data_IF_590558167097
#
_entry.id   IF_590558167097
#
_cell.length_a   1.000
_cell.length_b   1.000
_cell.length_c   1.000
_cell.angle_alpha   90.00
_cell.angle_beta   90.00
_cell.angle_gamma   90.00
#
_symmetry.space_group_name_H-M   'P 1'
#
loop_
_entity.id
_entity.type
_entity.pdbx_description
1 polymer ?
#
# COMPACT_ATOMS: atom_id res chain seq x y z
N UNK A 1 -41.11 -4.09 -16.68
CA UNK A 1 -42.02 -4.27 -15.87
C UNK A 1 -42.06 -2.75 -14.87
N UNK A 2 -40.83 -2.30 -14.24
CA UNK A 2 -41.14 -0.61 -13.31
C UNK A 2 -41.51 0.40 -13.79
N UNK A 3 -41.98 0.35 -15.06
CA UNK A 3 -43.13 1.77 -15.49
C UNK A 3 -44.57 1.74 -14.98
N UNK A 4 -45.16 0.20 -15.12
CA UNK A 4 -46.44 0.04 -15.04
C UNK A 4 -46.54 0.44 -13.07
N UNK A 5 -45.56 -0.65 -12.19
CA UNK A 5 -45.86 -0.27 -11.19
C UNK A 5 -45.57 0.92 -10.52
N UNK A 6 -44.96 1.68 -11.22
CA UNK A 6 -44.38 3.16 -10.84
C UNK A 6 -45.33 3.87 -11.05
N UNK A 7 -46.51 4.09 -11.56
CA UNK A 7 -47.45 4.86 -12.05
C UNK A 7 -48.62 4.64 -11.55
N UNK A 8 -48.82 3.64 -10.69
CA UNK A 8 -50.35 3.02 -10.02
C UNK A 8 -49.40 3.68 -8.84
N UNK A 9 -48.38 3.42 -8.33
CA UNK A 9 -47.78 4.12 -6.94
C UNK A 9 -47.81 5.52 -6.87
N UNK A 10 -48.17 6.44 -7.96
CA UNK A 10 -48.01 7.72 -7.75
C UNK A 10 -48.81 8.59 -6.84
N UNK A 11 -50.48 7.87 -6.16
CA UNK A 11 -51.15 8.34 -5.68
C UNK A 11 -50.61 8.29 -3.72
N UNK A 12 -50.15 6.85 -4.09
CA UNK A 12 -49.86 7.35 -2.74
C UNK A 12 -48.83 7.14 -1.99
N UNK A 13 -47.35 8.01 -3.10
CA UNK A 13 -46.35 8.52 -3.09
C UNK A 13 -46.84 9.71 -2.67
N UNK A 14 -47.44 10.79 -3.33
CA UNK A 14 -47.81 11.81 -3.23
C UNK A 14 -48.85 12.56 -2.81
N UNK A 15 -49.57 11.77 -1.82
CA UNK A 15 -49.92 11.81 -0.62
C UNK A 15 -50.00 12.70 0.71
N UNK A 16 -50.41 14.56 0.56
CA UNK A 16 -50.26 15.16 1.06
C UNK A 16 -48.55 15.83 1.03
N UNK A 17 -47.98 15.90 -0.33
CA UNK A 17 -46.82 16.36 -0.57
C UNK A 17 -46.49 17.51 -0.51
N UNK A 18 -47.36 18.66 0.00
CA UNK A 18 -47.44 20.05 0.07
C UNK A 18 -47.07 20.32 1.43
N UNK A 19 -47.97 19.54 3.11
CA UNK A 19 -47.81 19.88 3.57
C UNK A 19 -46.35 19.42 4.42
N UNK A 20 -45.64 17.88 3.88
CA UNK A 20 -44.51 17.67 3.85
C UNK A 20 -43.42 18.25 3.58
N UNK A 21 -43.77 18.74 2.43
CA UNK A 21 -42.68 20.23 1.81
C UNK A 21 -42.62 21.23 2.38
N UNK A 22 -43.53 21.75 3.05
CA UNK A 22 -43.48 22.86 4.63
C UNK A 22 -42.86 22.32 5.22
N UNK A 23 -42.94 21.18 6.20
CA UNK A 23 -42.42 20.58 7.04
C UNK A 23 -41.29 20.56 7.23
N UNK A 24 -40.36 20.16 5.92
CA UNK A 24 -38.92 20.20 5.44
C UNK A 24 -38.45 21.44 5.51
N UNK A 25 -39.28 21.90 4.81
CA UNK A 25 -38.70 23.67 4.17
C UNK A 25 -39.03 24.78 5.67
N UNK A 26 -39.66 24.66 6.55
CA UNK A 26 -39.84 25.39 7.14
C UNK A 26 -38.88 24.95 8.35
N UNK A 27 -37.80 24.32 8.10
CA UNK A 27 -36.51 23.51 9.64
C UNK A 27 -36.07 24.95 9.45
N UNK A 28 -35.71 25.61 10.58
CA UNK A 28 -34.28 26.46 10.78
C UNK A 28 -33.04 26.27 10.37
N UNK A 29 -32.79 25.07 10.40
CA UNK A 29 -31.69 23.98 9.88
C UNK A 29 -32.06 22.80 8.92
N UNK A 30 -31.78 22.51 7.82
CA UNK A 30 -31.54 21.16 6.78
C UNK A 30 -31.01 20.19 7.66
N UNK A 31 -31.78 19.12 7.46
CA UNK A 31 -31.25 17.59 8.15
C UNK A 31 -29.92 17.37 7.30
N UNK A 32 -28.73 17.39 8.05
CA UNK A 32 -27.43 16.74 8.01
C UNK A 32 -27.74 15.45 6.65
N UNK A 33 -26.94 15.17 5.70
CA UNK A 33 -27.14 14.25 4.96
C UNK A 33 -26.81 12.98 5.48
N UNK A 34 -26.66 11.98 5.45
CA UNK A 34 -26.36 10.74 5.88
C UNK A 34 -25.11 10.52 5.63
N UNK A 35 -23.75 10.46 6.61
CA UNK A 35 -22.49 9.90 6.37
C UNK A 35 -22.79 8.15 6.24
N UNK A 36 -21.05 7.95 5.65
CA UNK A 36 -21.25 6.59 5.43
C UNK A 36 -20.24 6.07 6.34
N UNK A 37 -20.68 4.53 6.84
CA UNK A 37 -20.19 3.87 8.04
C UNK A 37 -18.87 4.11 8.47
N UNK A 38 -17.99 4.41 7.62
CA UNK A 38 -16.62 4.65 8.26
C UNK A 38 -16.24 5.62 8.73
N UNK A 39 -17.03 6.71 8.32
CA UNK A 39 -16.97 8.57 8.72
C UNK A 39 -17.72 8.54 9.99
N UNK A 40 -18.78 7.60 10.27
CA UNK A 40 -19.43 7.46 11.30
C UNK A 40 -18.77 6.90 12.56
N UNK A 41 -17.74 5.98 12.62
CA UNK A 41 -16.93 5.35 13.17
C UNK A 41 -15.80 6.16 13.64
N UNK A 42 -15.51 7.27 12.57
CA UNK A 42 -14.30 7.86 12.94
C UNK A 42 -14.87 9.30 13.81
N UNK A 43 -16.20 9.41 13.73
CA UNK A 43 -16.85 10.77 14.60
C UNK A 43 -16.94 10.22 15.84
N UNK A 44 -17.54 8.89 16.20
CA UNK A 44 -17.57 8.31 17.16
C UNK A 44 -16.46 8.16 18.27
N UNK A 45 -15.26 7.93 17.41
CA UNK A 45 -13.80 8.35 18.44
C UNK A 45 -13.26 9.32 18.68
N UNK A 46 -13.34 10.08 17.57
CA UNK A 46 -13.27 11.59 18.17
C UNK A 46 -13.67 12.09 18.73
N UNK A 47 -15.15 11.81 19.48
CA UNK A 47 -16.22 12.44 19.98
C UNK A 47 -15.66 11.43 21.30
N UNK A 48 -15.12 10.09 21.49
CA UNK A 48 -15.07 10.04 22.56
C UNK A 48 -13.52 9.92 23.30
N UNK A 49 -12.96 10.15 22.09
CA UNK A 49 -10.82 10.01 22.78
C UNK A 49 -10.99 11.58 23.26
N UNK A 50 -11.35 12.63 22.32
CA UNK A 50 -11.27 14.09 22.92
C UNK A 50 -12.47 15.06 22.45
N UNK A 51 -13.15 14.58 23.96
CA UNK A 51 -14.14 15.64 23.60
C UNK A 51 -14.25 17.25 23.41
N UNK A 52 -13.18 17.82 24.02
CA UNK A 52 -12.49 19.01 24.66
C UNK A 52 -12.56 19.62 22.51
N UNK A 53 -11.47 19.27 21.57
CA UNK A 53 -11.37 19.30 20.42
C UNK A 53 -12.78 19.57 19.76
N UNK A 54 -13.23 18.43 20.15
CA UNK A 54 -14.47 18.25 18.92
C UNK A 54 -15.51 19.51 19.15
N UNK A 55 -15.73 19.76 20.89
CA UNK A 55 -16.37 20.51 20.42
C UNK A 55 -16.49 22.19 20.41
N UNK A 56 -15.05 22.18 20.35
CA UNK A 56 -14.10 23.79 19.53
C UNK A 56 -14.57 23.62 18.21
N UNK A 57 -14.30 22.07 17.43
CA UNK A 57 -14.83 22.24 15.90
C UNK A 57 -16.39 22.39 15.92
N UNK A 58 -16.78 22.63 16.72
CA UNK A 58 -18.54 22.47 15.94
C UNK A 58 -18.36 24.22 15.95
N UNK A 59 -17.28 24.95 17.45
CA UNK A 59 -17.77 26.42 17.34
C UNK A 59 -16.93 26.89 16.01
N UNK A 60 -17.38 28.42 15.73
CA UNK A 60 -16.68 28.95 14.93
C UNK A 60 -15.51 29.49 15.75
N UNK A 61 -14.32 29.28 14.88
CA UNK A 61 -13.05 30.01 15.48
C UNK A 61 -12.96 31.58 14.76
N UNK A 62 -12.89 32.41 15.53
CA UNK A 62 -12.77 34.10 15.01
C UNK A 62 -11.56 34.47 14.74
N UNK A 63 -10.89 33.93 15.42
CA UNK A 63 -9.12 34.21 14.97
C UNK A 63 -8.82 33.48 13.57
N UNK A 64 -9.27 31.89 13.29
CA UNK A 64 -9.23 31.69 12.04
C UNK A 64 -9.87 32.09 11.17
N UNK A 65 -10.77 32.29 10.98
CA UNK A 65 -11.94 33.13 10.29
C UNK A 65 -11.74 34.57 10.06
N UNK A 66 -10.66 34.98 10.67
CA UNK A 66 -9.74 36.37 10.25
C UNK A 66 -8.77 36.13 9.68
N UNK A 67 -7.62 35.12 9.89
CA UNK A 67 -6.84 34.88 8.94
C UNK A 67 -7.15 34.24 7.33
N UNK A 68 -8.07 33.60 7.65
CA UNK A 68 -8.22 33.19 6.43
C UNK A 68 -9.13 34.61 5.25
N UNK A 69 -9.79 35.33 5.77
CA UNK A 69 -10.42 36.25 5.43
C UNK A 69 -9.02 36.93 4.68
N UNK A 70 -8.19 37.33 5.66
CA UNK A 70 -6.30 37.96 4.85
C UNK A 70 -5.46 37.31 4.43
N UNK A 71 -5.68 36.05 4.36
CA UNK A 71 -5.15 35.25 3.11
C UNK A 71 -5.50 35.12 1.64
N UNK A 72 -5.63 36.19 1.03
CA UNK A 72 -6.02 35.84 -0.25
C UNK A 72 -5.01 35.19 -0.94
N UNK A 73 -5.38 34.36 -1.77
CA UNK A 73 -4.15 33.62 -2.70
C UNK A 73 -4.90 33.89 -4.13
N UNK A 74 -4.21 34.91 -4.74
CA UNK A 74 -4.17 35.14 -6.29
C UNK A 74 -3.71 33.74 -6.74
N UNK A 75 -4.58 32.57 -6.97
CA UNK A 75 -4.13 31.56 -8.05
C UNK A 75 -4.40 32.69 -9.32
N UNK A 76 -2.88 32.82 -10.03
CA UNK A 76 -2.48 32.60 -11.33
C UNK A 76 -2.27 31.43 -12.08
N UNK A 77 -3.53 30.97 -12.11
CA UNK A 77 -3.51 29.60 -13.12
C UNK A 77 -3.82 29.66 -14.15
N UNK A 78 -2.19 29.61 -15.00
CA UNK A 78 -2.48 29.65 -16.35
C UNK A 78 -2.78 28.98 -16.96
N UNK A 79 -4.38 29.32 -17.52
CA UNK A 79 -5.34 29.04 -18.08
C UNK A 79 -5.09 27.37 -18.46
N UNK A 80 -5.26 26.19 -18.35
CA UNK A 80 -4.68 25.23 -18.81
C UNK A 80 -4.47 25.30 -20.51
N UNK A 81 -3.29 25.27 -20.57
CA UNK A 81 -3.56 25.04 -22.31
C UNK A 81 -4.04 23.69 -22.61
N UNK A 82 -4.52 23.97 -23.54
CA UNK A 82 -5.20 22.37 -23.75
C UNK A 82 -3.76 21.47 -24.37
N UNK A 83 -3.68 20.27 -23.55
CA UNK A 83 -2.20 19.59 -23.65
C UNK A 83 -2.02 20.12 -25.10
N UNK A 84 -0.75 20.58 -26.01
CA UNK A 84 -0.33 20.48 -26.84
C UNK A 84 -0.49 19.07 -27.96
N UNK A 85 -1.26 18.84 -28.56
CA UNK A 85 -1.33 17.10 -29.01
C UNK A 85 0.42 17.00 -29.04
N UNK A 86 1.19 16.57 -27.78
CA UNK A 86 2.30 16.45 -28.07
C UNK A 86 2.82 14.84 -27.78
N UNK A 87 2.06 14.01 -28.35
CA UNK A 87 3.10 13.32 -29.35
C UNK A 87 4.34 13.94 -30.00
N UNK A 88 5.09 14.77 -29.00
CA UNK A 88 6.50 14.81 -29.74
C UNK A 88 7.10 14.22 -30.46
N UNK A 89 8.04 13.93 -31.01
CA UNK A 89 9.00 12.55 -31.39
C UNK A 89 9.55 13.08 -29.83
N UNK A 90 10.01 14.39 -29.22
CA UNK A 90 11.08 14.30 -28.58
C UNK A 90 10.98 13.66 -27.47
N UNK A 91 9.29 13.51 -27.11
CA UNK A 91 8.54 12.94 -26.06
C UNK A 91 7.20 11.60 -26.08
N UNK A 92 7.54 10.46 -26.19
CA UNK A 92 6.66 9.58 -26.71
C UNK A 92 5.83 9.04 -25.58
N UNK A 93 4.52 8.89 -25.53
CA UNK A 93 4.13 8.26 -24.07
C UNK A 93 4.72 6.77 -24.50
N UNK A 94 4.37 6.72 -22.84
CA UNK A 94 4.75 5.37 -22.71
C UNK A 94 4.19 4.65 -23.29
N UNK A 95 4.52 3.82 -24.12
CA UNK A 95 3.93 2.48 -24.59
C UNK A 95 4.47 1.39 -23.89
N UNK A 96 4.90 1.16 -23.13
CA UNK A 96 4.77 0.45 -22.06
C UNK A 96 4.36 -0.06 -20.78
N UNK A 97 3.14 -1.05 -21.01
CA UNK A 97 1.85 -0.64 -20.00
C UNK A 97 2.47 -2.16 -19.36
N UNK A 98 3.26 -2.67 -19.15
CA UNK A 98 3.95 -3.72 -17.75
C UNK A 98 3.49 -3.21 -16.30
N UNK A 99 2.90 -4.28 -15.31
CA UNK A 99 2.76 -4.09 -14.48
C UNK A 99 4.29 -3.73 -13.82
N UNK A 100 4.88 -3.03 -13.14
CA UNK A 100 5.70 -2.73 -12.04
C UNK A 100 5.72 -3.70 -11.31
N UNK A 101 6.58 -4.92 -11.58
CA UNK A 101 7.07 -6.28 -10.67
C UNK A 101 6.58 -5.57 -9.38
N UNK A 102 6.24 -6.30 -8.51
CA UNK A 102 6.23 -6.32 -6.80
C UNK A 102 7.83 -6.45 -6.21
N UNK A 103 7.74 -5.49 -5.56
CA UNK A 103 9.42 -5.74 -4.68
C UNK A 103 9.38 -6.88 -4.40
N UNK A 104 10.48 -7.59 -3.73
CA UNK A 104 10.32 -8.74 -2.76
C UNK A 104 10.54 -8.39 -1.54
N UNK A 105 11.06 -7.62 -0.78
CA UNK A 105 10.61 -7.19 0.05
C UNK A 105 9.24 -6.44 1.08
N UNK A 106 8.40 -5.74 -0.24
CA UNK A 106 7.15 -4.35 0.33
C UNK A 106 7.72 -3.22 -0.55
N UNK A 107 8.83 -3.04 -0.68
CA UNK A 107 9.62 -1.40 -0.76
C UNK A 107 10.79 -1.76 -2.38
N UNK A 108 10.60 -0.47 -2.66
CA UNK A 108 11.11 0.14 -3.65
C UNK A 108 12.79 -0.18 -3.69
N UNK A 109 13.33 -0.87 -4.03
CA UNK A 109 15.41 -0.83 -4.47
C UNK A 109 15.58 0.12 -4.81
N UNK A 110 16.75 0.97 -4.16
CA UNK A 110 16.91 1.92 -5.08
C UNK A 110 17.97 1.57 -6.41
N UNK A 111 18.23 2.31 -7.74
CA UNK A 111 18.96 1.40 -8.60
C UNK A 111 20.33 1.46 -8.93
N UNK A 112 20.81 2.67 -7.72
CA UNK A 112 22.38 3.11 -7.62
C UNK A 112 22.54 3.08 -6.01
N UNK A 113 23.40 2.19 -5.75
CA UNK A 113 23.50 2.12 -4.46
C UNK A 113 25.08 2.66 -4.04
N UNK A 114 25.18 3.54 -3.00
CA UNK A 114 26.79 4.17 -3.10
C UNK A 114 27.71 3.18 -2.34
N UNK A 115 28.83 3.95 -1.78
CA UNK A 115 29.90 2.94 -1.08
C UNK A 115 29.57 3.08 0.04
N UNK A 116 29.50 1.84 0.73
CA UNK A 116 29.51 1.30 2.05
C UNK A 116 28.39 1.83 2.55
N UNK A 117 27.39 1.21 1.48
CA UNK A 117 25.87 0.93 1.64
C UNK A 117 25.87 -0.17 1.09
N UNK A 118 24.30 -1.08 1.42
CA UNK A 118 24.05 -2.49 0.43
C UNK A 118 22.30 -2.25 0.58
N UNK A 119 21.89 -2.95 -0.12
CA UNK A 119 20.28 -3.26 -0.08
C UNK A 119 20.18 -4.47 0.96
N UNK A 120 18.83 -4.67 1.71
CA UNK A 120 18.58 -6.00 2.43
C UNK A 120 18.61 -7.03 1.28
N UNK A 121 18.26 -7.21 0.01
CA UNK A 121 18.72 -8.34 -0.88
C UNK A 121 19.78 -9.16 -0.80
N UNK A 122 20.69 -7.77 -1.14
CA UNK A 122 22.26 -7.78 -1.28
C UNK A 122 22.91 -8.60 -0.38
N UNK A 123 22.05 -7.75 1.49
CA UNK A 123 23.18 -7.87 2.43
C UNK A 123 22.19 -9.60 3.04
N UNK A 124 21.11 -10.18 2.48
CA UNK A 124 20.28 -11.31 2.59
C UNK A 124 21.33 -12.48 1.82
N UNK A 125 21.54 -12.09 0.61
CA UNK A 125 22.25 -13.05 0.05
C UNK A 125 23.73 -13.12 0.64
N UNK A 126 24.46 -12.37 0.58
CA UNK A 126 25.79 -12.76 1.54
C UNK A 126 25.92 -13.13 2.36
N UNK A 127 24.51 -12.65 3.40
CA UNK A 127 24.88 -13.60 5.12
C UNK A 127 24.51 -15.19 4.42
N UNK A 128 23.77 -15.36 3.70
CA UNK A 128 23.25 -16.78 3.24
C UNK A 128 24.36 -17.49 2.94
N UNK A 129 25.07 -16.99 1.77
CA UNK A 129 26.07 -17.59 0.89
C UNK A 129 27.14 -17.96 2.40
N UNK A 130 27.53 -17.16 2.91
CA UNK A 130 28.68 -17.00 4.19
C UNK A 130 28.49 -18.36 4.77
N UNK A 131 27.03 -18.40 5.33
CA UNK A 131 26.35 -19.30 6.47
C UNK A 131 26.65 -20.28 5.65
N UNK A 132 26.11 -20.55 4.42
CA UNK A 132 26.13 -22.30 3.86
C UNK A 132 27.90 -22.29 3.27
N UNK A 133 28.67 -21.28 2.78
CA UNK A 133 29.94 -21.99 2.55
C UNK A 133 30.97 -20.80 2.78
N UNK A 134 31.40 -20.80 4.20
CA UNK A 134 32.48 -19.84 4.94
C UNK A 134 33.70 -19.44 3.79
N UNK A 135 33.89 -20.69 3.41
CA UNK A 135 35.53 -20.85 2.66
C UNK A 135 35.33 -20.20 0.74
N UNK A 136 34.25 -20.49 0.44
CA UNK A 136 34.01 -19.47 -1.22
C UNK A 136 33.80 -18.23 -0.44
N UNK A 137 33.09 -17.75 0.68
CA UNK A 137 33.29 -16.60 0.56
C UNK A 137 33.66 -15.81 1.90
N UNK A 138 34.55 -15.68 2.19
CA UNK A 138 35.06 -15.11 2.93
C UNK A 138 34.76 -13.29 3.02
N UNK A 139 34.99 -12.89 4.62
CA UNK A 139 34.87 -11.23 4.71
C UNK A 139 35.44 -10.67 3.90
N UNK A 140 36.40 -10.43 3.86
CA UNK A 140 37.36 -10.02 2.64
C UNK A 140 36.58 -9.97 1.18
N UNK A 141 36.37 -10.99 0.91
CA UNK A 141 35.87 -11.08 -0.98
C UNK A 141 34.68 -10.40 -0.78
N UNK A 142 33.65 -10.71 0.44
CA UNK A 142 32.18 -9.59 0.77
C UNK A 142 32.51 -8.33 0.84
N UNK A 143 33.29 -7.66 1.75
CA UNK A 143 33.97 -6.61 1.76
C UNK A 143 34.16 -6.28 0.24
N UNK A 144 35.05 -6.87 -0.97
CA UNK A 144 35.09 -6.03 -2.07
C UNK A 144 33.99 -6.41 -3.29
N UNK A 145 33.15 -7.40 -3.06
CA UNK A 145 32.15 -7.16 -3.82
C UNK A 145 31.18 -6.59 -3.56
N UNK A 146 31.04 -6.21 -2.63
CA UNK A 146 29.86 -4.94 -2.60
C UNK A 146 30.46 -3.56 -1.73
N UNK A 147 31.81 -3.45 -1.61
CA UNK A 147 31.79 -2.18 -1.83
C UNK A 147 31.95 -1.70 -0.27
N UNK A 148 32.01 -2.80 0.55
CA UNK A 148 31.69 -2.47 1.71
C UNK A 148 33.37 -2.46 2.86
N UNK A 149 32.76 -2.12 4.02
CA UNK A 149 34.21 -2.20 4.90
C UNK A 149 34.14 -3.23 5.68
N UNK A 150 35.51 -3.99 5.90
CA UNK A 150 35.29 -5.71 6.10
C UNK A 150 34.91 -5.17 7.72
N UNK A 151 35.35 -4.26 8.79
CA UNK A 151 34.84 -4.31 10.08
C UNK A 151 32.90 -5.07 9.76
N UNK A 152 32.36 -3.74 9.14
CA UNK A 152 30.82 -3.37 9.00
C UNK A 152 30.93 -4.98 8.45
N UNK A 153 31.20 -5.75 7.49
CA UNK A 153 30.76 -7.01 7.20
C UNK A 153 31.02 -8.34 8.54
N UNK A 154 32.21 -8.19 8.52
CA UNK A 154 32.49 -8.65 10.20
C UNK A 154 31.21 -8.50 11.15
N UNK A 155 31.12 -7.68 11.65
CA UNK A 155 29.73 -7.11 11.97
C UNK A 155 28.34 -8.19 11.89
N UNK A 156 28.22 -7.77 10.02
CA UNK A 156 27.11 -8.00 9.85
C UNK A 156 26.85 -9.43 10.33
N UNK A 157 28.07 -10.57 9.73
CA UNK A 157 28.05 -12.35 9.68
C UNK A 157 27.87 -12.31 11.24
N UNK A 158 28.94 -11.49 12.08
CA UNK A 158 28.54 -12.42 13.32
C UNK A 158 27.65 -11.82 14.24
N UNK A 159 26.43 -11.14 13.77
CA UNK A 159 25.43 -10.26 14.47
C UNK A 159 24.25 -10.91 13.89
N UNK A 160 24.38 -11.32 12.71
CA UNK A 160 22.93 -11.67 11.91
C UNK A 160 23.43 -12.66 10.84
N UNK A 161 22.61 -13.58 10.88
CA UNK A 161 22.07 -15.30 10.60
C UNK A 161 20.73 -15.37 10.02
N UNK A 162 20.53 -16.65 9.13
CA UNK A 162 19.54 -16.70 8.13
C UNK A 162 18.68 -17.82 9.23
N UNK A 163 17.74 -17.93 9.78
CA UNK A 163 17.40 -19.17 9.92
C UNK A 163 16.89 -20.18 8.78
N UNK A 164 17.52 -20.96 8.86
CA UNK A 164 16.95 -22.36 8.29
C UNK A 164 15.71 -23.22 8.60
N UNK A 165 14.90 -23.27 7.74
CA UNK A 165 13.43 -23.69 8.04
C UNK A 165 13.67 -25.20 7.82
N UNK A 166 13.96 -25.88 8.65
CA UNK A 166 13.73 -27.29 8.53
C UNK A 166 12.46 -28.19 8.52
N UNK A 167 11.90 -28.80 7.46
CA UNK A 167 10.92 -29.39 7.31
C UNK A 167 10.54 -30.72 7.27
N UNK A 168 10.10 -31.16 8.24
CA UNK A 168 10.87 -32.90 8.26
C UNK A 168 10.08 -33.48 7.29
N UNK A 169 10.56 -34.47 7.06
CA UNK A 169 9.34 -35.56 5.81
C UNK A 169 8.83 -36.14 6.34
N UNK A 170 8.80 -36.48 7.76
CA UNK A 170 7.57 -37.54 8.70
C UNK A 170 6.72 -36.71 9.08
N UNK A 171 5.62 -35.80 8.87
CA UNK A 171 4.39 -35.27 9.75
C UNK A 171 3.67 -36.24 10.08
N UNK A 172 4.00 -37.39 10.98
CA UNK A 172 3.15 -38.06 11.79
C UNK A 172 2.13 -37.15 12.69
N UNK A 173 1.24 -36.19 12.12
CA UNK A 173 0.21 -35.26 13.27
C UNK A 173 -0.90 -36.58 13.53
N UNK A 174 -0.95 -36.58 14.96
CA UNK A 174 -2.24 -37.20 15.53
C UNK A 174 -3.43 -36.16 15.34
N UNK A 175 -3.78 -35.28 14.26
CA UNK A 175 -4.44 -34.40 14.17
C UNK A 175 -5.77 -35.38 13.70
N UNK A 176 -6.86 -35.29 13.89
CA UNK A 176 -8.09 -35.68 14.51
C UNK A 176 -9.21 -34.03 13.60
N UNK A 177 -8.22 -33.33 12.61
CA UNK A 177 -9.16 -32.06 12.44
C UNK A 177 -10.10 -32.37 10.73
N UNK A 178 -11.15 -32.61 11.25
CA UNK A 178 -12.53 -32.67 10.45
C UNK A 178 -12.25 -32.17 8.74
N UNK A 179 -11.14 -32.08 8.20
CA UNK A 179 -11.27 -31.92 6.91
C UNK A 179 -9.56 -31.72 6.33
N UNK A 180 -9.31 -32.60 5.09
CA UNK A 180 -7.91 -32.37 4.17
C UNK A 180 -7.53 -30.72 4.11
N UNK A 181 -6.98 -30.28 5.41
CA UNK A 181 -6.06 -29.58 4.84
C UNK A 181 -5.47 -29.53 3.77
N UNK A 182 -5.35 -29.09 2.48
CA UNK A 182 -4.92 -29.10 1.55
C UNK A 182 -3.31 -27.85 1.86
N UNK A 183 -2.21 -28.40 2.42
CA UNK A 183 -0.98 -26.92 2.15
C UNK A 183 -1.01 -26.43 0.64
N UNK A 184 -1.78 -25.57 0.26
CA UNK A 184 -1.19 -25.62 -1.24
C UNK A 184 0.48 -24.69 -1.49
N UNK A 185 1.70 -25.54 -1.10
CA UNK A 185 2.86 -25.37 -1.12
C UNK A 185 2.90 -25.62 -2.86
N UNK A 186 3.34 -24.14 -3.07
CA UNK A 186 4.13 -23.88 -4.38
C UNK A 186 5.62 -23.81 -4.34
N UNK A 187 5.97 -25.18 -4.16
CA UNK A 187 7.12 -25.61 -4.08
C UNK A 187 7.89 -25.09 -5.57
N UNK A 188 8.15 -23.89 -5.77
CA UNK A 188 9.19 -23.48 -7.15
C UNK A 188 10.57 -24.26 -7.24
N UNK A 189 10.39 -26.00 -7.48
CA UNK A 189 11.77 -26.53 -7.60
C UNK A 189 12.32 -26.55 -8.66
N UNK A 190 13.45 -25.55 -8.79
CA UNK A 190 14.10 -25.43 -10.03
C UNK A 190 15.02 -26.74 -10.18
N UNK A 191 14.11 -27.27 -11.27
CA UNK A 191 15.21 -28.27 -12.07
C UNK A 191 16.43 -27.77 -12.85
N UNK A 192 17.45 -27.30 -12.12
CA UNK A 192 18.64 -27.77 -12.77
C UNK A 192 18.97 -28.60 -14.33
N UNK A 193 19.07 -28.10 -15.43
CA UNK A 193 19.08 -28.97 -16.39
C UNK A 193 20.67 -29.24 -16.48
N UNK A 194 21.29 -30.74 -16.10
CA UNK A 194 22.73 -30.98 -16.09
C UNK A 194 23.07 -30.69 -17.12
N UNK A 195 23.98 -30.27 -17.84
CA UNK A 195 24.61 -30.01 -19.12
C UNK A 195 25.30 -31.49 -19.68
N UNK A 196 25.37 -32.10 -20.31
CA UNK A 196 26.04 -32.98 -21.02
C UNK A 196 27.06 -32.92 -20.91
N UNK A 197 27.98 -34.03 -20.26
CA UNK A 197 29.52 -33.73 -19.96
C UNK A 197 30.13 -33.27 -21.90
N UNK A 198 30.92 -32.88 -21.91
CA UNK A 198 31.77 -32.56 -23.92
C UNK A 198 32.14 -33.96 -23.99
N UNK A 199 31.89 -34.63 -24.88
CA UNK A 199 32.82 -35.88 -25.22
C UNK A 199 33.57 -34.73 -25.82
N UNK A 200 35.53 -34.83 -25.62
CA UNK A 200 36.40 -34.65 -26.69
C UNK A 200 36.27 -35.33 -28.25
#
# INVERSE_FOLDING_TARGET
MGKAISVMSRPLRDFNLESRAHKVISKEKPTAAPKYKSDELTYERMMKENPSAFQESLAKDTGLDKHLKDVYVTSHDPLPQPPAASSSAERPLPLDRTAVPESEFGFREPSKVPYGRVTLRNALKFIGRHQTKPIEYPISRIAEEYKLSEETVQNIVKYFKIYEVYIPTEHKVKAKFAGPVVTRKQVFTHKKKELPEGKD
#
